data_IF_321867981087
#
_entry.id   IF_321867981087
#
_cell.length_a   1.000
_cell.length_b   1.000
_cell.length_c   1.000
_cell.angle_alpha   90.00
_cell.angle_beta   90.00
_cell.angle_gamma   90.00
#
_symmetry.space_group_name_H-M   'P 1'
#
loop_
_entity.id
_entity.type
_entity.pdbx_description
1 polymer ?
#
# COMPACT_ATOMS: atom_id res chain seq x y z
N UNK A 1 -19.55 -22.77 -21.79
CA UNK A 1 -18.31 -23.55 -21.07
C UNK A 1 -17.81 -22.92 -19.34
N UNK A 2 -18.49 -23.56 -18.32
CA UNK A 2 -18.23 -22.93 -17.20
C UNK A 2 -16.68 -23.04 -16.93
N UNK A 3 -16.38 -21.88 -16.41
CA UNK A 3 -14.50 -21.54 -16.44
C UNK A 3 -13.68 -22.83 -15.26
N UNK A 4 -12.80 -23.16 -15.75
CA UNK A 4 -12.39 -24.02 -14.36
C UNK A 4 -12.24 -23.88 -13.21
N UNK A 5 -12.04 -22.32 -13.04
CA UNK A 5 -11.80 -21.64 -11.72
C UNK A 5 -13.50 -21.77 -10.87
N UNK A 6 -14.62 -21.45 -11.67
CA UNK A 6 -15.59 -21.62 -11.05
C UNK A 6 -16.28 -22.97 -10.02
N UNK A 7 -15.58 -24.41 -10.91
CA UNK A 7 -15.31 -25.55 -10.49
C UNK A 7 -14.96 -25.81 -9.62
N UNK A 8 -14.01 -25.03 -9.61
CA UNK A 8 -12.45 -25.05 -7.99
C UNK A 8 -13.10 -24.26 -6.77
N UNK A 9 -13.63 -23.16 -6.85
CA UNK A 9 -14.08 -22.06 -6.02
C UNK A 9 -15.62 -22.79 -5.33
N UNK A 10 -16.62 -23.73 -6.21
CA UNK A 10 -17.68 -23.88 -5.66
C UNK A 10 -17.22 -25.19 -5.17
N UNK A 11 -16.16 -26.36 -5.25
CA UNK A 11 -16.13 -27.22 -4.60
C UNK A 11 -15.31 -27.01 -3.10
N UNK A 12 -14.41 -26.31 -3.29
CA UNK A 12 -13.39 -25.81 -2.35
C UNK A 12 -14.03 -24.48 -1.03
N UNK A 13 -14.34 -24.13 -1.56
CA UNK A 13 -15.04 -22.76 -0.75
C UNK A 13 -16.92 -23.14 -0.49
N UNK A 14 -17.35 -23.72 -1.44
CA UNK A 14 -19.05 -23.93 -1.46
C UNK A 14 -19.40 -24.64 0.16
N UNK A 15 -18.65 -25.06 0.46
CA UNK A 15 -19.43 -25.84 2.02
C UNK A 15 -19.23 -24.38 3.46
N UNK A 16 -18.20 -23.70 2.65
CA UNK A 16 -17.93 -22.33 4.04
C UNK A 16 -19.42 -21.44 3.71
N UNK A 17 -20.25 -21.20 2.72
CA UNK A 17 -20.47 -20.08 1.99
C UNK A 17 -21.89 -20.22 1.68
N UNK A 18 -22.39 -21.26 2.74
CA UNK A 18 -23.80 -22.31 2.48
C UNK A 18 -24.74 -20.62 2.60
N UNK A 19 -24.83 -19.99 1.86
CA UNK A 19 -26.38 -18.93 2.00
C UNK A 19 -25.14 -17.24 1.39
N UNK A 20 -24.33 -17.55 1.00
CA UNK A 20 -24.24 -16.58 0.18
C UNK A 20 -24.36 -16.95 -1.77
N UNK A 21 -24.63 -15.50 -2.40
CA UNK A 21 -25.31 -15.23 -3.49
C UNK A 21 -23.96 -15.27 -4.49
N UNK A 22 -23.83 -16.81 -4.99
CA UNK A 22 -22.73 -16.52 -5.56
C UNK A 22 -22.44 -15.75 -6.76
N UNK A 23 -23.98 -14.97 -7.36
CA UNK A 23 -23.48 -14.65 -8.75
C UNK A 23 -23.00 -13.33 -8.29
N UNK A 24 -23.31 -12.71 -6.76
CA UNK A 24 -22.47 -11.61 -6.63
C UNK A 24 -20.97 -11.66 -6.09
N UNK A 25 -20.48 -12.70 -6.15
CA UNK A 25 -19.19 -13.25 -5.60
C UNK A 25 -18.41 -13.20 -6.86
N UNK A 26 -18.71 -13.29 -8.27
CA UNK A 26 -17.84 -12.99 -9.74
C UNK A 26 -17.83 -11.62 -9.66
N UNK A 27 -17.95 -10.71 -9.25
CA UNK A 27 -17.76 -9.43 -9.67
C UNK A 27 -16.81 -8.48 -8.68
N UNK A 28 -15.87 -9.11 -7.95
CA UNK A 28 -14.92 -9.08 -7.61
C UNK A 28 -13.88 -8.15 -8.52
N UNK A 29 -13.89 -6.55 -9.02
CA UNK A 29 -12.92 -5.93 -9.98
C UNK A 29 -11.60 -6.25 -9.21
N UNK A 30 -11.09 -6.74 -9.68
CA UNK A 30 -9.24 -7.20 -10.18
C UNK A 30 -8.92 -5.53 -9.93
N UNK A 31 -8.57 -5.21 -8.35
CA UNK A 31 -7.98 -3.48 -8.34
C UNK A 31 -6.58 -3.80 -9.15
N UNK A 32 -5.67 -3.49 -10.08
CA UNK A 32 -4.44 -2.93 -10.68
C UNK A 32 -3.95 -1.90 -10.27
N UNK A 33 -2.42 -1.87 -9.74
CA UNK A 33 -2.34 -0.35 -9.19
C UNK A 33 -2.06 0.16 -10.47
N UNK A 34 -1.99 1.40 -10.59
CA UNK A 34 -1.43 2.40 -11.71
C UNK A 34 0.05 2.17 -11.72
N UNK A 35 0.71 1.30 -12.67
CA UNK A 35 2.09 1.90 -12.46
C UNK A 35 2.77 2.48 -13.13
N UNK A 36 3.83 3.22 -12.68
CA UNK A 36 5.10 3.99 -13.53
C UNK A 36 5.89 3.98 -13.27
N UNK A 37 7.04 3.48 -14.42
CA UNK A 37 8.13 3.22 -14.29
C UNK A 37 9.25 4.00 -14.91
N UNK A 38 9.79 4.81 -14.36
CA UNK A 38 10.72 6.19 -14.98
C UNK A 38 11.92 5.92 -13.58
N UNK A 39 12.94 6.44 -14.34
CA UNK A 39 14.14 6.90 -13.34
C UNK A 39 14.14 8.43 -12.97
N UNK A 40 14.21 8.89 -12.18
CA UNK A 40 14.35 10.23 -11.35
C UNK A 40 12.92 10.52 -11.59
N UNK A 41 11.77 9.56 -10.40
CA UNK A 41 10.42 10.47 -10.47
C UNK A 41 10.15 11.76 -10.02
N UNK A 42 10.92 11.43 -9.44
CA UNK A 42 10.74 13.21 -8.23
C UNK A 42 11.69 14.27 -8.86
N UNK A 43 11.70 14.36 -10.09
CA UNK A 43 12.92 15.48 -10.57
C UNK A 43 13.39 16.90 -8.99
N UNK A 44 14.01 17.36 -9.21
CA UNK A 44 14.16 18.51 -8.45
C UNK A 44 13.82 19.67 -9.24
N UNK A 45 13.44 19.98 -10.15
CA UNK A 45 12.76 21.06 -11.42
C UNK A 45 11.89 20.40 -11.66
N UNK A 46 10.56 21.45 -11.83
CA UNK A 46 9.75 21.50 -12.42
C UNK A 46 9.97 21.14 -14.00
N UNK A 47 9.00 19.58 -14.20
CA UNK A 47 9.12 18.84 -15.56
C UNK A 47 8.73 19.57 -16.87
N UNK A 48 8.91 19.14 -17.89
CA UNK A 48 8.51 20.36 -18.66
C UNK A 48 7.20 19.02 -19.42
N UNK A 49 7.28 17.55 -18.77
CA UNK A 49 6.32 16.82 -19.30
C UNK A 49 5.16 16.65 -18.18
N UNK A 50 4.23 16.13 -18.08
CA UNK A 50 3.44 15.35 -17.37
C UNK A 50 4.09 14.33 -16.68
N UNK A 51 4.03 14.35 -15.46
CA UNK A 51 5.20 12.92 -15.11
C UNK A 51 4.27 12.43 -14.29
N UNK A 52 4.31 11.29 -13.12
CA UNK A 52 3.80 10.70 -12.20
C UNK A 52 2.75 11.50 -11.31
N UNK A 53 3.15 12.38 -10.71
CA UNK A 53 2.62 13.32 -9.36
C UNK A 53 1.41 13.73 -10.36
N UNK A 54 2.02 14.41 -11.73
CA UNK A 54 0.70 14.93 -12.32
C UNK A 54 -0.46 14.50 -12.47
N UNK A 55 -0.30 12.89 -12.99
CA UNK A 55 -1.14 12.02 -13.42
C UNK A 55 -1.87 11.96 -11.73
N UNK A 56 -1.55 11.33 -10.79
CA UNK A 56 -2.09 11.33 -9.14
C UNK A 56 -2.68 12.34 -8.98
N UNK A 57 -1.89 13.55 -8.78
CA UNK A 57 -2.66 14.82 -8.40
C UNK A 57 -4.17 15.12 -9.42
N UNK A 58 -3.80 14.52 -10.82
CA UNK A 58 -5.26 14.87 -11.82
C UNK A 58 -6.27 13.88 -11.33
N UNK A 59 -6.02 13.02 -11.04
CA UNK A 59 -6.73 11.55 -10.78
C UNK A 59 -7.51 11.43 -9.56
N UNK A 60 -6.81 11.59 -8.50
CA UNK A 60 -7.27 11.50 -6.78
C UNK A 60 -7.78 12.66 -6.81
N UNK A 61 -7.88 13.69 -7.15
CA UNK A 61 -8.39 15.53 -6.46
C UNK A 61 -8.48 15.00 -5.15
N UNK A 62 -7.46 15.86 -4.77
CA UNK A 62 -7.26 15.47 -3.47
C UNK A 62 -8.10 16.94 -3.39
N UNK A 63 -8.72 16.84 -1.88
CA UNK A 63 -9.18 18.02 -1.72
C UNK A 63 -8.75 18.68 -0.47
N UNK A 64 -8.10 18.61 0.15
CA UNK A 64 -7.27 19.02 1.35
C UNK A 64 -6.06 19.05 0.83
N UNK A 65 -5.34 18.58 -0.21
CA UNK A 65 -3.85 18.49 -0.64
C UNK A 65 -3.01 18.23 0.95
N UNK A 66 -3.31 17.03 1.60
CA UNK A 66 -2.38 16.38 2.58
C UNK A 66 -2.00 15.07 2.04
N UNK A 67 -0.24 15.19 2.27
CA UNK A 67 -0.03 13.82 1.92
C UNK A 67 1.10 13.68 3.21
N UNK A 68 0.91 12.05 3.27
CA UNK A 68 1.36 11.50 4.61
C UNK A 68 1.83 10.32 4.03
N UNK A 69 3.71 10.27 4.50
CA UNK A 69 4.40 9.88 4.05
C UNK A 69 4.68 8.91 5.04
N UNK A 70 4.70 7.04 4.57
CA UNK A 70 5.29 6.30 5.61
C UNK A 70 6.09 5.40 5.04
N UNK A 71 7.36 5.62 6.45
CA UNK A 71 9.11 5.25 5.82
C UNK A 71 9.72 4.41 6.72
N UNK A 72 10.82 3.69 6.57
CA UNK A 72 11.88 3.41 7.52
C UNK A 72 12.53 4.40 7.39
N UNK A 73 13.53 4.11 9.32
CA UNK A 73 14.97 5.42 8.65
C UNK A 73 15.53 5.18 7.42
N UNK A 74 15.65 3.52 6.82
CA UNK A 74 17.10 3.84 5.57
C UNK A 74 16.38 4.59 4.87
N UNK A 75 14.96 4.38 4.36
CA UNK A 75 13.94 4.70 2.89
C UNK A 75 13.96 6.47 3.52
N UNK A 76 13.73 7.23 4.73
CA UNK A 76 13.83 8.59 4.98
C UNK A 76 14.48 9.42 4.19
N UNK A 77 15.80 8.76 3.55
CA UNK A 77 17.00 9.86 2.54
C UNK A 77 16.29 9.99 1.63
N UNK A 78 14.96 9.37 1.07
CA UNK A 78 14.26 9.85 -0.33
C UNK A 78 13.30 10.17 0.22
N UNK A 79 12.71 11.22 0.92
CA UNK A 79 11.11 11.64 1.49
C UNK A 79 11.34 13.11 1.15
N UNK A 80 12.74 13.84 1.57
CA UNK A 80 12.65 15.08 0.92
C UNK A 80 13.21 15.61 -0.54
N UNK A 81 13.06 14.54 -0.80
CA UNK A 81 12.75 15.20 -2.73
C UNK A 81 10.92 15.08 -3.16
N UNK A 82 10.70 13.84 -2.46
CA UNK A 82 9.11 13.74 -2.51
C UNK A 82 8.38 14.83 -1.96
N UNK A 83 9.18 15.16 -0.68
CA UNK A 83 8.18 16.05 -0.48
C UNK A 83 8.32 17.52 -1.01
N UNK A 84 9.22 18.02 -0.98
CA UNK A 84 9.65 19.39 -1.88
C UNK A 84 9.40 18.92 -3.21
N UNK A 85 8.86 18.27 -4.16
CA UNK A 85 7.75 17.90 -5.20
C UNK A 85 6.56 18.43 -5.08
N UNK A 86 5.99 17.30 -4.21
CA UNK A 86 4.40 18.10 -3.68
C UNK A 86 4.26 19.20 -3.48
N UNK A 87 5.28 19.77 -2.22
CA UNK A 87 4.83 20.96 -1.95
C UNK A 87 5.41 22.04 -2.68
N UNK A 88 6.27 22.34 -3.73
CA UNK A 88 6.70 23.47 -4.38
C UNK A 88 5.78 23.50 -5.73
N UNK A 89 5.49 22.16 -6.23
CA UNK A 89 4.52 22.24 -7.60
C UNK A 89 2.88 22.26 -7.07
N UNK A 90 2.72 21.57 -6.33
CA UNK A 90 1.48 21.03 -6.30
C UNK A 90 0.62 21.74 -4.62
N UNK A 91 1.45 22.48 -3.81
CA UNK A 91 0.92 22.75 -2.86
C UNK A 91 0.76 22.04 -1.59
N UNK A 92 0.87 21.38 -1.64
CA UNK A 92 0.57 19.95 -0.74
C UNK A 92 1.25 20.47 1.07
N UNK A 93 0.84 19.95 2.22
CA UNK A 93 1.04 20.18 3.16
C UNK A 93 1.82 18.45 3.28
N UNK A 94 3.04 18.20 3.67
CA UNK A 94 3.25 17.22 4.19
C UNK A 94 3.64 16.59 5.39
N UNK A 95 3.59 15.28 5.72
CA UNK A 95 3.97 14.89 6.86
C UNK A 95 4.57 13.71 6.67
N UNK A 96 5.97 13.11 7.21
CA UNK A 96 6.66 12.07 7.20
C UNK A 96 6.79 11.25 8.46
N UNK A 97 6.37 10.39 8.53
CA UNK A 97 6.61 9.24 9.76
C UNK A 97 7.07 8.24 9.60
N UNK A 98 7.90 8.15 10.17
CA UNK A 98 9.68 7.08 10.03
C UNK A 98 9.97 5.59 10.77
N UNK A 99 8.49 5.57 11.44
CA UNK A 99 8.43 4.38 12.12
C UNK A 99 8.20 3.14 11.87
N UNK A 100 7.99 3.03 10.87
CA UNK A 100 7.91 1.57 10.14
C UNK A 100 9.22 0.94 10.26
N UNK A 101 9.01 -0.16 10.60
CA UNK A 101 9.57 -1.21 11.27
C UNK A 101 9.93 -2.57 10.66
N UNK A 102 10.89 -3.55 10.64
CA UNK A 102 10.81 -4.99 9.69
C UNK A 102 9.73 -5.57 10.53
N UNK A 103 9.13 -6.48 9.63
CA UNK A 103 7.82 -7.13 10.21
C UNK A 103 6.63 -6.60 10.06
N UNK A 104 6.47 -5.08 10.38
CA UNK A 104 5.12 -4.31 9.78
C UNK A 104 4.50 -4.71 11.41
N UNK A 105 5.20 -4.30 12.86
CA UNK A 105 4.75 -4.95 13.94
C UNK A 105 3.48 -3.87 14.48
N UNK A 106 2.02 -4.54 14.76
CA UNK A 106 1.13 -3.74 15.17
C UNK A 106 1.08 -2.49 15.81
N UNK A 107 2.18 -2.57 17.04
CA UNK A 107 1.95 -1.26 17.82
C UNK A 107 2.26 -0.19 16.44
N UNK A 108 3.29 -0.54 16.00
CA UNK A 108 4.01 0.68 15.43
C UNK A 108 2.96 1.19 14.11
N UNK A 109 1.89 0.46 13.92
CA UNK A 109 0.97 0.37 12.91
C UNK A 109 -0.01 1.42 13.80
N UNK A 110 -0.39 1.17 15.18
CA UNK A 110 -1.68 1.90 15.77
C UNK A 110 -0.92 3.22 16.07
N UNK A 111 0.11 3.47 16.36
CA UNK A 111 1.10 4.89 16.92
C UNK A 111 0.77 5.48 14.63
N UNK A 112 0.82 5.19 14.41
CA UNK A 112 0.90 5.51 12.61
C UNK A 112 -0.47 5.91 12.43
N UNK A 113 -1.27 4.83 12.94
CA UNK A 113 -2.97 5.22 12.62
C UNK A 113 -3.38 6.72 13.09
N UNK A 114 -3.07 7.07 14.65
CA UNK A 114 -3.02 7.83 15.62
C UNK A 114 -2.68 9.48 14.86
N UNK A 115 -1.37 9.32 13.94
CA UNK A 115 -0.83 10.19 13.39
C UNK A 115 -1.53 10.76 12.22
N UNK A 116 -2.22 9.68 11.35
CA UNK A 116 -2.82 9.77 9.78
C UNK A 116 -3.99 10.61 10.21
N UNK A 117 -5.11 9.99 11.49
CA UNK A 117 -6.43 10.04 11.30
C UNK A 117 -6.63 11.95 12.14
N UNK A 118 -4.73 12.58 12.85
CA UNK A 118 -4.80 14.04 13.25
C UNK A 118 -4.46 14.53 12.03
N UNK A 119 -3.69 14.03 11.00
CA UNK A 119 -3.21 14.84 9.79
C UNK A 119 -4.28 14.51 8.77
N UNK A 120 -5.29 13.95 8.86
CA UNK A 120 -6.15 13.49 7.66
C UNK A 120 -6.08 13.50 6.32
N UNK A 121 -4.97 13.05 5.54
CA UNK A 121 -4.27 13.17 4.61
C UNK A 121 -5.57 12.50 3.33
N UNK A 122 -5.11 13.41 1.72
CA UNK A 122 -6.05 12.82 0.88
C UNK A 122 -5.01 11.62 0.44
N UNK A 123 -4.28 11.84 0.54
CA UNK A 123 -2.61 10.55 -0.22
C UNK A 123 -2.35 9.75 0.85
N UNK A 124 -1.73 8.93 0.70
CA UNK A 124 -0.93 8.37 1.59
C UNK A 124 0.49 7.47 0.54
N UNK A 125 1.28 7.87 0.84
CA UNK A 125 2.25 7.18 0.29
C UNK A 125 3.32 6.00 1.14
N UNK A 126 3.59 5.17 1.30
CA UNK A 126 4.55 4.20 1.56
C UNK A 126 6.00 4.26 0.66
N UNK A 127 7.03 5.00 1.36
CA UNK A 127 8.41 5.12 0.63
C UNK A 127 8.69 3.57 1.21
N UNK A 128 9.49 3.05 1.03
CA UNK A 128 10.03 1.66 1.99
C UNK A 128 10.44 0.22 0.90
N UNK A 129 10.70 -0.60 1.31
CA UNK A 129 10.38 -1.90 1.44
C UNK A 129 8.98 -2.96 1.17
N UNK A 130 8.67 -3.97 1.31
CA UNK A 130 7.56 -4.67 1.83
C UNK A 130 7.42 -4.68 2.73
N UNK A 131 7.89 -4.45 4.13
CA UNK A 131 7.40 -3.98 5.39
C UNK A 131 6.75 -2.82 5.58
N UNK A 132 7.32 -1.60 4.89
CA UNK A 132 6.37 -0.85 5.21
C UNK A 132 5.90 -0.57 4.18
N UNK A 133 5.60 -1.03 3.19
CA UNK A 133 4.21 -1.05 1.90
C UNK A 133 3.01 -1.62 2.68
N UNK A 134 3.19 -2.89 3.72
CA UNK A 134 2.16 -3.83 4.23
C UNK A 134 1.54 -2.79 5.42
N UNK A 135 2.72 -2.17 6.30
CA UNK A 135 2.42 -1.20 7.52
C UNK A 135 1.49 -0.55 6.93
N UNK A 136 2.09 0.16 5.49
CA UNK A 136 0.99 1.47 5.02
C UNK A 136 -0.45 0.91 4.78
N UNK A 137 -0.51 -0.29 4.01
CA UNK A 137 -1.88 -0.58 3.58
C UNK A 137 -2.46 -0.79 5.01
N UNK A 138 -2.18 -1.52 5.86
CA UNK A 138 -3.40 -1.61 7.05
C UNK A 138 -3.05 -0.33 7.76
N UNK A 139 -2.65 0.78 7.76
CA UNK A 139 -2.65 1.78 8.66
C UNK A 139 -3.78 2.52 7.43
N UNK A 140 -3.81 2.63 5.81
CA UNK A 140 -4.56 3.09 5.50
C UNK A 140 -6.07 2.18 5.48
N UNK A 141 -6.51 0.78 5.50
CA UNK A 141 -7.31 0.25 6.26
C UNK A 141 -7.81 0.88 7.20
N UNK A 142 -7.23 1.41 8.47
CA UNK A 142 -7.84 1.77 9.81
C UNK A 142 -8.13 3.38 9.64
N UNK A 143 -7.27 3.75 8.58
CA UNK A 143 -8.15 5.14 8.54
C UNK A 143 -9.19 5.56 7.90
N UNK A 144 -9.49 4.45 7.19
CA UNK A 144 -10.46 4.36 6.24
C UNK A 144 -11.90 3.75 6.85
N UNK A 145 -11.64 2.57 7.74
CA UNK A 145 -12.68 1.62 8.43
C UNK A 145 -11.98 1.70 9.73
N UNK A 146 -12.18 2.70 10.41
CA UNK A 146 -11.67 2.97 12.06
C UNK A 146 -12.48 1.51 12.97
N UNK A 147 -14.14 1.36 12.12
CA UNK A 147 -14.58 0.34 12.94
C UNK A 147 -13.68 -1.31 12.80
N UNK A 148 -12.85 -1.24 12.30
CA UNK A 148 -12.07 -2.32 12.00
C UNK A 148 -11.28 -2.78 12.70
N UNK A 149 -11.20 -2.60 13.61
CA UNK A 149 -9.82 -2.77 14.95
C UNK A 149 -9.48 -4.09 14.92
N UNK A 150 -10.55 -5.11 14.80
CA UNK A 150 -9.88 -6.48 14.79
C UNK A 150 -10.12 -6.75 13.47
N UNK A 151 -9.18 -6.00 12.93
CA UNK A 151 -9.19 -6.76 11.41
C UNK A 151 -8.33 -8.02 11.15
N UNK A 152 -7.97 -8.62 11.89
CA UNK A 152 -7.35 -10.10 11.91
C UNK A 152 -8.27 -11.11 12.12
N UNK A 153 -9.36 -10.79 12.44
CA UNK A 153 -10.41 -11.81 12.76
C UNK A 153 -11.74 -11.39 11.50
N UNK A 154 -12.01 -10.25 11.64
CA UNK A 154 -13.22 -9.58 10.87
C UNK A 154 -12.95 -9.42 9.04
N UNK A 155 -11.62 -9.38 8.93
CA UNK A 155 -11.60 -9.01 7.12
C UNK A 155 -11.89 -10.55 6.64
N UNK A 156 -13.32 -10.44 5.53
CA UNK A 156 -13.24 -11.31 4.60
C UNK A 156 -13.04 -10.91 3.21
N UNK A 157 -11.92 -12.02 2.84
CA UNK A 157 -11.86 -11.76 1.21
C UNK A 157 -12.46 -11.43 0.50
N UNK A 158 -13.85 -11.70 0.43
CA UNK A 158 -15.13 -12.04 -0.01
C UNK A 158 -15.81 -10.56 -0.26
N UNK A 159 -15.76 -9.88 0.42
CA UNK A 159 -16.80 -8.79 0.60
C UNK A 159 -16.19 -7.57 0.73
N UNK A 160 -16.44 -6.44 0.00
CA UNK A 160 -16.03 -5.27 -0.07
C UNK A 160 -15.77 -4.49 1.07
N UNK A 161 -14.30 -4.16 1.64
CA UNK A 161 -14.30 -3.18 2.86
C UNK A 161 -14.93 -2.23 2.58
N UNK A 162 -14.72 -1.46 1.37
CA UNK A 162 -15.40 0.06 0.70
C UNK A 162 -14.43 1.25 1.52
N UNK A 163 -12.98 0.99 0.95
CA UNK A 163 -11.65 2.09 1.32
C UNK A 163 -11.93 2.62 0.09
N UNK A 164 -10.81 3.92 -0.01
CA UNK A 164 -10.65 5.03 -1.00
C UNK A 164 -11.64 6.23 -0.98
N UNK A 165 -12.00 6.46 0.51
CA UNK A 165 -13.12 7.41 0.47
C UNK A 165 -12.31 8.51 0.68
N UNK A 166 -11.53 8.43 2.03
CA UNK A 166 -10.73 9.29 2.54
C UNK A 166 -9.29 9.75 1.23
N UNK A 167 -8.82 8.97 1.14
CA UNK A 167 -7.24 8.50 0.63
C UNK A 167 -6.61 7.95 -0.35
N UNK A 168 -6.10 7.72 -0.87
CA UNK A 168 -5.46 6.73 -1.94
C UNK A 168 -3.72 6.40 -1.35
N UNK A 169 -3.58 5.24 -1.50
CA UNK A 169 -2.48 4.50 -1.46
C UNK A 169 -1.31 4.75 -2.54
N UNK A 170 -0.12 5.26 -2.33
CA UNK A 170 0.77 5.43 -3.35
C UNK A 170 1.89 4.46 -2.39
N UNK A 171 2.29 3.31 -3.31
CA UNK A 171 3.66 2.54 -3.15
C UNK A 171 4.86 3.15 -4.14
N UNK A 172 6.00 3.47 -3.19
CA UNK A 172 7.08 3.80 -3.60
C UNK A 172 8.21 2.94 -3.34
N UNK A 173 8.60 1.35 -3.97
CA UNK A 173 9.24 1.03 -3.43
C UNK A 173 10.84 0.90 -3.71
N UNK A 174 11.84 0.97 -2.20
CA UNK A 174 13.19 0.66 -2.94
C UNK A 174 13.77 -0.44 -2.36
N UNK A 175 12.96 -1.39 -2.50
CA UNK A 175 13.60 -2.57 -2.45
C UNK A 175 12.87 -3.54 -4.08
N UNK A 176 13.63 -4.54 -4.54
CA UNK A 176 13.65 -5.09 -5.78
C UNK A 176 12.91 -6.97 -5.23
N UNK A 177 12.05 -7.63 -5.74
CA UNK A 177 11.82 -8.71 -5.40
C UNK A 177 10.01 -8.78 -4.69
N UNK A 178 9.65 -8.43 -3.71
CA UNK A 178 8.53 -8.59 -2.65
C UNK A 178 7.28 -8.55 -3.67
N UNK A 179 7.37 -7.40 -3.89
CA UNK A 179 5.93 -7.14 -5.30
C UNK A 179 4.76 -6.74 -4.52
N UNK A 180 5.27 -6.11 -3.26
CA UNK A 180 4.19 -5.62 -2.56
C UNK A 180 3.38 -4.60 -2.54
N UNK A 181 4.16 -3.63 -3.26
CA UNK A 181 3.24 -2.37 -4.38
C UNK A 181 2.23 -2.85 -5.32
N UNK A 182 2.02 -3.93 -5.60
CA UNK A 182 1.14 -4.90 -6.54
C UNK A 182 0.32 -5.67 -5.88
N UNK A 183 0.50 -6.13 -4.64
CA UNK A 183 -0.14 -7.33 -3.87
C UNK A 183 -1.38 -7.06 -3.22
N UNK A 184 -2.52 -7.72 -3.05
CA UNK A 184 -3.55 -7.93 -2.01
C UNK A 184 -3.22 -7.93 -0.77
N UNK A 185 -2.25 -8.77 -0.35
CA UNK A 185 -1.44 -9.12 0.81
C UNK A 185 -0.44 -7.86 1.47
N UNK A 186 -0.59 -7.88 2.56
CA UNK A 186 -0.37 -7.28 3.90
C UNK A 186 0.19 -8.61 4.64
N UNK A 187 1.41 -8.45 5.35
CA UNK A 187 2.01 -9.39 6.64
C UNK A 187 2.44 -8.61 7.81
N UNK A 188 1.19 -8.66 9.03
CA UNK A 188 2.17 -8.11 10.00
C UNK A 188 2.02 -9.03 11.03
N UNK A 189 2.91 -8.27 12.21
CA UNK A 189 3.42 -9.00 13.37
C UNK A 189 2.68 -8.79 14.46
N UNK A 190 1.38 -9.88 15.02
CA UNK A 190 1.23 -9.71 16.56
C UNK A 190 2.58 -9.50 17.81
N UNK A 191 2.62 -8.38 18.17
CA UNK A 191 3.93 -8.32 18.83
C UNK A 191 3.71 -9.17 20.41
N UNK A 192 2.52 -9.27 20.76
CA UNK A 192 2.32 -10.19 21.94
C UNK A 192 2.14 -11.55 21.80
N UNK A 193 2.04 -12.01 20.68
CA UNK A 193 1.76 -13.38 20.47
C UNK A 193 3.36 -13.66 19.74
N UNK A 194 3.93 -12.98 18.67
CA UNK A 194 4.86 -13.04 18.08
C UNK A 194 4.43 -13.55 16.78
N UNK A 195 3.69 -13.49 16.42
CA UNK A 195 2.74 -14.62 15.24
C UNK A 195 2.40 -13.86 14.18
N UNK A 196 3.05 -13.72 13.11
CA UNK A 196 2.76 -13.52 11.49
C UNK A 196 1.18 -13.57 11.28
N UNK A 197 1.05 -12.72 10.80
CA UNK A 197 -0.55 -12.51 10.14
C UNK A 197 -0.94 -12.43 9.20
N UNK A 198 -0.89 -12.85 8.13
CA UNK A 198 -1.04 -12.50 6.57
C UNK A 198 -2.57 -12.24 6.77
N UNK A 199 -3.00 -10.89 6.25
CA UNK A 199 -4.11 -10.35 5.51
C UNK A 199 -3.73 -10.00 4.25
N UNK A 200 -5.16 -10.81 3.84
CA UNK A 200 -5.28 -10.83 2.23
C UNK A 200 -6.56 -10.20 1.84
N UNK A 201 -6.48 -8.92 1.12
CA UNK A 201 -8.10 -8.84 0.40
C UNK A 201 -7.85 -7.62 -0.56
N UNK A 202 -8.68 -8.14 -2.04
CA UNK A 202 -7.89 -7.19 -3.26
C UNK A 202 -8.48 -5.51 -3.12
N UNK A 203 -9.08 -4.82 -2.34
CA UNK A 203 -9.22 -3.60 -1.91
C UNK A 203 -7.52 -3.04 -1.34
N UNK A 204 -6.90 -3.87 -0.45
CA UNK A 204 -5.32 -3.48 -0.23
C UNK A 204 -4.81 -3.07 -1.07
N UNK A 205 -5.04 -3.44 -2.28
CA UNK A 205 -3.70 -3.14 -3.45
C UNK A 205 -3.45 -1.25 -3.91
N UNK A 206 -2.41 -1.28 -3.88
CA UNK A 206 -2.17 0.11 -3.90
C UNK A 206 -2.60 0.67 -5.13
N UNK A 207 -3.40 2.15 -5.03
CA UNK A 207 -3.76 2.85 -6.15
C UNK A 207 -2.52 3.15 -7.47
N UNK A 208 -1.60 3.62 -6.89
CA UNK A 208 -0.45 3.55 -7.69
C UNK A 208 0.57 3.04 -7.28
N UNK A 209 1.76 2.69 -8.12
CA UNK A 209 2.80 1.69 -7.63
C UNK A 209 4.01 2.91 -8.52
N UNK A 210 5.13 3.70 -8.30
CA UNK A 210 5.94 4.47 -8.36
C UNK A 210 7.49 3.22 -8.45
N UNK A 211 7.34 2.98 -9.76
CA UNK A 211 8.90 2.28 -9.66
C UNK A 211 10.16 2.74 -10.19
N UNK A 212 10.97 3.22 -9.43
CA UNK A 212 12.08 4.17 -9.56
C UNK A 212 13.68 3.26 -9.29
N UNK A 213 14.02 2.70 -10.35
CA UNK A 213 15.11 1.62 -10.25
C UNK A 213 16.57 2.44 -9.64
N UNK A 214 16.72 3.57 -9.60
CA UNK A 214 17.60 4.52 -8.90
C UNK A 214 17.57 4.28 -7.11
N UNK A 215 16.36 3.59 -6.95
CA UNK A 215 15.93 3.92 -5.42
C UNK A 215 16.43 1.93 -5.05
N UNK A 216 16.14 1.40 -5.49
CA UNK A 216 16.93 -0.07 -4.94
C UNK A 216 18.70 -0.17 -5.01
N UNK A 217 19.18 0.84 -6.03
CA UNK A 217 20.58 0.23 -6.03
C UNK A 217 21.63 0.31 -5.00
N UNK A 218 20.77 1.02 -4.03
CA UNK A 218 22.24 0.70 -2.55
C UNK A 218 21.13 0.17 -1.97
N UNK A 219 20.44 -1.18 -2.45
CA UNK A 219 20.14 -2.07 -1.39
C UNK A 219 21.48 -3.16 -1.10
N UNK A 220 21.48 -3.63 0.07
CA UNK A 220 22.35 -3.94 1.11
C UNK A 220 22.68 -5.74 -0.16
N UNK A 221 24.21 -6.27 0.11
CA UNK A 221 23.95 -7.43 -1.23
C UNK A 221 22.74 -8.77 0.19
N UNK A 222 22.62 -8.62 1.04
CA UNK A 222 21.89 -9.42 1.63
C UNK A 222 20.79 -9.54 1.42
N UNK A 223 20.27 -8.45 1.48
CA UNK A 223 18.92 -7.57 1.44
C UNK A 223 18.24 -8.74 0.05
N UNK A 224 19.37 -8.11 -1.15
CA UNK A 224 19.07 -8.15 -2.81
C UNK A 224 18.88 -9.51 -2.36
N UNK A 225 19.77 -10.41 -1.78
CA UNK A 225 19.62 -11.78 -2.31
C UNK A 225 18.43 -12.79 -1.55
N UNK A 226 17.71 -12.06 -0.49
CA UNK A 226 16.94 -12.46 0.15
C UNK A 226 15.58 -11.74 -0.84
N UNK A 227 15.38 -10.76 -1.24
CA UNK A 227 14.17 -10.30 -1.95
C UNK A 227 14.20 -10.81 -3.40
N UNK A 228 15.24 -10.53 -4.05
CA UNK A 228 15.50 -11.76 -5.53
C UNK A 228 15.16 -13.24 -4.85
N UNK A 229 14.97 -13.85 -3.57
CA UNK A 229 14.32 -14.81 -3.76
C UNK A 229 12.96 -15.09 -3.75
N UNK A 230 12.51 -13.67 -3.45
CA UNK A 230 10.84 -13.89 -3.32
C UNK A 230 10.49 -13.38 -4.84
N UNK A 231 11.10 -13.39 -5.82
CA UNK A 231 10.31 -13.56 -7.44
C UNK A 231 10.80 -15.05 -8.02
N UNK A 232 11.49 -15.97 -7.41
CA UNK A 232 11.74 -17.63 -7.58
C UNK A 232 10.04 -18.12 -6.83
#
# INVERSE_FOLDING_TARGET
>A
MPLWFEDYLIKNFGAALMGADFTRMTFTPFVIPKVFISTNMFPDRPGVAPDAIDYIVTYSRPEKRRLFIVTDEYSARFCNKITRAFEQRYQFKTQVWKGAMPEAPLDSIQECVGLVNKFEPDLIMAVGGGSVIDTSKIVWLLYERPDMQDFTSTINPIFLVGIRKKAHLIAVPTTSGTGSECTPTSVVTDTETNRKIPINHQELIPDYALLDPTLPVAMPPKLTAGTGMDVL
#
